data_IF_819535295573
#
_entry.id   IF_819535295573
#
_cell.length_a   1.000
_cell.length_b   1.000
_cell.length_c   1.000
_cell.angle_alpha   90.00
_cell.angle_beta   90.00
_cell.angle_gamma   90.00
#
_symmetry.space_group_name_H-M   'P 1'
#
loop_
_entity.id
_entity.type
_entity.pdbx_description
1 polymer ?
#
# COMPACT_ATOMS: atom_id res chain seq x y z
N UNK A 1 28.52 -18.41 -6.48
CA UNK A 1 28.18 -17.17 -7.66
C UNK A 1 26.73 -17.22 -7.03
N UNK A 2 26.37 -16.02 -6.18
CA UNK A 2 25.24 -15.51 -5.89
C UNK A 2 24.48 -15.63 -6.84
N UNK A 3 22.96 -16.53 -6.84
CA UNK A 3 22.41 -16.50 -8.27
C UNK A 3 21.60 -15.46 -7.87
N UNK A 4 21.09 -14.55 -9.01
CA UNK A 4 20.42 -13.33 -9.41
C UNK A 4 19.39 -13.06 -8.61
N UNK A 5 18.88 -14.31 -8.70
CA UNK A 5 17.28 -14.06 -7.81
C UNK A 5 17.39 -13.75 -6.19
N UNK A 6 18.71 -13.95 -5.96
CA UNK A 6 18.72 -13.63 -4.45
C UNK A 6 19.59 -11.98 -4.24
N UNK A 7 20.27 -11.77 -5.21
CA UNK A 7 21.07 -10.53 -5.02
C UNK A 7 19.52 -9.42 -5.58
N UNK A 8 18.53 -9.84 -6.07
CA UNK A 8 16.99 -9.35 -6.77
C UNK A 8 16.24 -8.97 -4.87
N UNK A 9 16.13 -10.51 -4.78
CA UNK A 9 15.59 -10.25 -3.26
C UNK A 9 15.95 -9.45 -2.08
N UNK A 10 17.25 -9.57 -2.49
CA UNK A 10 17.75 -8.13 -1.25
C UNK A 10 17.74 -6.82 -1.59
N UNK A 11 17.87 -6.55 -2.55
CA UNK A 11 17.84 -5.37 -2.98
C UNK A 11 16.18 -4.31 -3.27
N UNK A 12 15.18 -5.58 -4.07
CA UNK A 12 14.24 -4.95 -4.18
C UNK A 12 13.21 -3.95 -3.03
N UNK A 13 13.40 -4.45 -1.56
CA UNK A 13 12.97 -3.91 -1.07
C UNK A 13 12.99 -2.39 -0.33
N UNK A 14 14.47 -2.34 -0.38
CA UNK A 14 14.84 -0.94 -0.71
C UNK A 14 14.79 -0.04 -1.93
N UNK A 15 14.36 -0.58 -3.33
CA UNK A 15 13.68 0.50 -3.86
C UNK A 15 12.33 0.66 -3.66
N UNK A 16 11.88 -0.51 -3.37
CA UNK A 16 10.38 -0.04 -2.96
C UNK A 16 10.27 0.98 -1.69
N UNK A 17 11.20 0.95 -1.08
CA UNK A 17 10.90 1.67 0.75
C UNK A 17 11.24 3.12 -0.04
N UNK A 18 12.22 3.55 -0.99
CA UNK A 18 12.58 4.86 -1.80
C UNK A 18 11.41 5.06 -3.04
N UNK A 19 10.87 4.26 -3.45
CA UNK A 19 8.98 4.66 -4.05
C UNK A 19 8.40 5.16 -3.02
N UNK A 20 8.05 4.53 -2.36
CA UNK A 20 7.00 4.88 -0.93
C UNK A 20 6.58 6.26 -0.97
N UNK A 21 8.33 6.70 -0.56
CA UNK A 21 8.73 8.17 0.13
C UNK A 21 8.03 8.92 -1.29
N UNK A 22 8.14 9.07 -2.25
CA UNK A 22 7.30 9.85 -3.28
C UNK A 22 5.52 9.46 -3.45
N UNK A 23 5.34 8.09 -2.92
CA UNK A 23 3.89 8.51 -2.89
C UNK A 23 3.14 8.76 -1.50
N UNK A 24 3.94 8.32 -0.70
CA UNK A 24 3.65 9.32 0.36
C UNK A 24 4.05 10.88 0.52
N UNK A 25 4.68 11.63 -0.42
CA UNK A 25 4.25 12.78 -1.06
C UNK A 25 3.31 12.88 -1.47
N UNK A 26 3.11 12.46 -2.73
CA UNK A 26 1.79 12.24 -3.13
C UNK A 26 0.03 12.48 -2.44
N UNK A 27 0.57 11.65 -1.54
CA UNK A 27 -1.21 11.33 -0.15
C UNK A 27 -1.06 12.69 0.46
N UNK A 28 0.12 13.32 1.00
CA UNK A 28 0.48 14.64 1.66
C UNK A 28 -0.44 15.46 0.59
N UNK A 29 0.37 16.03 -0.29
CA UNK A 29 -0.34 16.98 -1.31
C UNK A 29 -1.92 16.87 -1.81
N UNK A 30 -2.26 15.81 -2.09
CA UNK A 30 -3.48 15.17 -2.11
C UNK A 30 -4.38 15.64 -0.73
N UNK A 31 -4.33 15.49 0.16
CA UNK A 31 -5.10 15.56 1.71
C UNK A 31 -4.71 17.20 1.92
N UNK A 32 -4.10 17.77 1.56
CA UNK A 32 -3.63 19.08 1.54
C UNK A 32 -4.93 20.02 0.73
N UNK A 33 -5.47 19.71 -0.65
CA UNK A 33 -6.52 20.17 -0.81
C UNK A 33 -7.50 20.29 -0.68
N UNK A 34 -8.46 21.45 -0.34
CA UNK A 34 -8.90 21.95 0.77
C UNK A 34 -10.35 21.70 -0.14
N UNK A 35 -10.58 20.93 -1.24
CA UNK A 35 -11.62 20.96 -2.52
C UNK A 35 -12.51 20.13 -1.95
N UNK A 36 -13.99 20.76 -1.61
CA UNK A 36 -15.35 19.86 -0.47
C UNK A 36 -15.79 18.98 -1.98
N UNK A 37 -15.62 19.02 -3.32
CA UNK A 37 -15.91 18.06 -4.60
C UNK A 37 -14.96 17.06 -4.54
N UNK A 38 -14.29 17.23 -4.27
CA UNK A 38 -13.65 15.33 -4.09
C UNK A 38 -13.97 14.22 -3.31
N UNK A 39 -14.63 12.85 -3.69
CA UNK A 39 -14.77 11.88 -3.02
C UNK A 39 -13.13 11.04 -2.88
N UNK A 40 -12.59 12.05 -1.15
CA UNK A 40 -11.68 11.63 -0.74
C UNK A 40 -11.58 9.91 -0.03
N UNK A 41 -12.94 9.67 0.26
CA UNK A 41 -12.85 7.79 1.03
C UNK A 41 -11.83 6.71 0.28
N UNK A 42 -12.15 6.69 -1.45
CA UNK A 42 -11.19 5.86 -1.54
C UNK A 42 -9.55 6.26 -1.67
N UNK A 43 -8.98 7.49 -1.29
CA UNK A 43 -7.79 7.89 -1.17
C UNK A 43 -7.19 7.41 0.18
N UNK A 44 -8.52 7.70 1.24
CA UNK A 44 -7.79 7.24 2.56
C UNK A 44 -7.83 5.96 2.78
N UNK A 45 -8.49 4.82 2.15
CA UNK A 45 -8.51 3.58 2.14
C UNK A 45 -7.09 2.59 1.54
N UNK A 46 -6.78 3.80 0.33
CA UNK A 46 -5.39 3.55 -0.42
C UNK A 46 -4.16 4.12 0.18
N UNK A 47 -4.11 4.77 1.52
CA UNK A 47 -3.11 5.12 1.81
C UNK A 47 -3.32 4.23 3.00
N UNK A 48 -4.58 3.53 3.74
CA UNK A 48 -4.10 2.87 4.88
C UNK A 48 -3.71 1.29 3.91
N UNK A 49 -3.68 0.97 2.82
CA UNK A 49 -3.33 -0.06 2.20
C UNK A 49 -1.63 0.33 2.07
N UNK A 50 -1.21 1.54 1.99
CA UNK A 50 -0.26 2.03 1.31
C UNK A 50 0.43 1.76 2.77
N UNK A 51 -0.02 2.34 3.75
CA UNK A 51 0.63 2.10 5.39
C UNK A 51 0.84 0.66 5.90
N UNK A 52 0.10 0.09 5.74
CA UNK A 52 0.51 -1.60 5.82
C UNK A 52 1.64 -2.37 4.86
N UNK A 53 1.67 -1.97 3.64
CA UNK A 53 2.78 -2.71 2.68
C UNK A 53 3.98 -1.61 3.23
N UNK A 54 3.94 -0.25 3.73
CA UNK A 54 5.29 -0.04 4.42
C UNK A 54 5.18 -0.50 5.85
N UNK A 55 4.79 -0.95 6.71
CA UNK A 55 5.33 -1.79 7.58
C UNK A 55 5.44 -3.45 7.12
N UNK A 56 4.91 -4.29 6.48
CA UNK A 56 5.19 -5.20 5.85
C UNK A 56 7.22 -4.73 5.16
N UNK A 57 7.57 -4.41 4.55
CA UNK A 57 8.26 -3.98 4.02
C UNK A 57 9.52 -3.44 4.71
N UNK A 58 9.14 -2.93 5.76
CA UNK A 58 10.30 -2.35 6.84
C UNK A 58 10.45 -3.58 8.19
N UNK A 59 8.98 -4.55 7.72
CA UNK A 59 9.66 -5.54 8.75
C UNK A 59 10.57 -6.88 7.95
N UNK A 60 10.35 -6.61 6.50
CA UNK A 60 10.93 -7.39 5.54
C UNK A 60 12.50 -6.90 5.56
N UNK A 61 12.79 -5.27 5.74
CA UNK A 61 14.32 -5.29 5.85
C UNK A 61 14.86 -5.49 7.33
N UNK A 62 14.33 -5.46 8.21
CA UNK A 62 14.62 -5.45 9.65
C UNK A 62 14.95 -7.55 9.69
N UNK A 63 14.17 -8.37 8.83
CA UNK A 63 14.50 -9.58 8.67
C UNK A 63 15.54 -9.97 7.81
N UNK A 64 16.21 -8.73 6.64
CA UNK A 64 17.35 -9.15 6.14
C UNK A 64 18.44 -8.84 6.64
N UNK A 65 18.41 -7.80 7.48
CA UNK A 65 19.13 -7.64 8.41
C UNK A 65 19.85 -8.58 9.26
N UNK A 66 18.99 -9.54 10.07
CA UNK A 66 18.86 -10.34 10.90
C UNK A 66 18.69 -10.21 12.44
N UNK A 67 17.95 -8.82 12.32
CA UNK A 67 17.48 -8.06 13.65
C UNK A 67 16.29 -9.34 14.03
N UNK A 68 15.17 -9.60 12.68
CA UNK A 68 14.34 -10.45 13.60
C UNK A 68 13.75 -11.42 12.73
N UNK A 69 13.66 -12.55 13.59
CA UNK A 69 13.09 -13.91 12.62
C UNK A 69 11.39 -13.82 12.01
N UNK A 70 11.19 -13.66 10.96
CA UNK A 70 9.69 -13.55 10.99
C UNK A 70 9.26 -14.44 9.83
N UNK A 71 8.30 -15.68 10.43
CA UNK A 71 8.16 -16.46 9.63
C UNK A 71 7.41 -15.85 8.84
N UNK A 72 7.16 -16.87 7.61
CA UNK A 72 6.75 -17.03 6.21
C UNK A 72 5.25 -16.08 6.10
N UNK A 73 4.21 -16.89 7.13
CA UNK A 73 3.08 -16.55 7.30
C UNK A 73 2.81 -15.29 7.59
N UNK A 74 3.48 -14.06 8.16
CA UNK A 74 3.20 -12.72 8.36
C UNK A 74 2.96 -12.15 6.91
N UNK A 75 3.64 -12.05 5.89
CA UNK A 75 3.66 -11.98 4.35
C UNK A 75 2.15 -11.76 3.82
N UNK A 76 1.72 -13.12 4.35
CA UNK A 76 0.54 -13.95 3.49
C UNK A 76 -0.57 -12.99 4.33
N UNK A 77 -0.31 -12.76 5.72
CA UNK A 77 -1.64 -11.49 6.36
C UNK A 77 -1.24 -10.11 6.08
N UNK A 78 -0.77 -10.02 5.80
CA UNK A 78 -0.27 -8.34 5.27
C UNK A 78 -0.57 -8.31 4.28
N UNK A 79 -0.54 -9.16 3.21
CA UNK A 79 -1.32 -9.44 1.74
C UNK A 79 -2.01 -9.37 1.66
N UNK A 80 -2.60 -10.08 2.80
CA UNK A 80 -4.38 -10.85 3.05
C UNK A 80 -5.26 -9.34 3.01
N UNK A 81 -4.73 -8.29 4.18
CA UNK A 81 -5.04 -7.02 4.43
C UNK A 81 -4.80 -5.91 3.47
N UNK A 82 -4.05 -5.83 2.35
CA UNK A 82 -3.92 -4.80 1.31
C UNK A 82 -4.78 -5.55 0.28
N UNK A 83 -5.41 -6.72 0.06
CA UNK A 83 -5.97 -7.02 -1.02
C UNK A 83 -7.09 -7.15 -0.34
N UNK A 84 -8.07 -6.87 0.64
CA UNK A 84 -9.41 -7.24 1.13
C UNK A 84 -9.58 -5.20 1.06
N UNK A 85 -8.41 -4.65 1.56
CA UNK A 85 -8.43 -3.36 1.63
C UNK A 85 -8.47 -2.65 -0.07
N UNK A 86 -7.93 -3.37 -0.82
CA UNK A 86 -8.36 -2.82 -2.27
C UNK A 86 -9.39 -3.18 -3.01
N UNK A 87 -10.41 -4.42 -2.35
CA UNK A 87 -11.48 -5.46 -2.83
C UNK A 87 -12.59 -4.10 -2.42
N UNK A 88 -12.47 -3.67 -1.15
CA UNK A 88 -13.38 -2.54 -0.73
C UNK A 88 -13.45 -1.36 -1.31
N UNK A 89 -12.29 -0.83 -1.75
CA UNK A 89 -11.86 0.37 -1.90
C UNK A 89 -12.73 0.63 -3.77
N UNK A 90 -12.75 -0.48 -4.36
CA UNK A 90 -12.77 -1.00 -5.70
C UNK A 90 -14.86 -1.02 -5.73
N UNK A 91 -15.17 -1.41 -4.71
CA UNK A 91 -16.56 -2.22 -3.87
C UNK A 91 -17.34 -0.10 -4.23
N UNK A 92 -16.48 0.61 -3.22
CA UNK A 92 -17.13 2.05 -2.52
C UNK A 92 -17.10 2.96 -3.75
N UNK A 93 -15.82 2.59 -5.03
CA UNK A 93 -16.09 3.34 -5.72
C UNK A 93 -16.82 3.23 -6.54
N UNK A 94 -17.73 1.94 -7.18
CA UNK A 94 -18.42 0.83 -7.71
C UNK A 94 -19.59 1.71 -7.65
N UNK A 95 -19.88 1.75 -5.67
CA UNK A 95 -21.37 2.83 -6.17
C UNK A 95 -21.39 4.14 -5.90
N UNK A 96 -20.13 4.16 -5.41
CA UNK A 96 -20.42 6.08 -5.62
C UNK A 96 -20.65 6.40 -6.93
N UNK A 97 -20.58 5.72 -7.98
CA UNK A 97 -20.40 5.74 -9.39
C UNK A 97 -22.19 5.56 -9.79
N UNK A 98 -22.43 4.41 -9.26
CA UNK A 98 -24.01 3.83 -9.24
C UNK A 98 -24.83 5.37 -9.03
N UNK A 99 -24.76 5.65 -7.67
CA UNK A 99 -25.53 6.77 -6.97
C UNK A 99 -25.25 8.16 -8.08
N UNK A 100 -24.05 7.73 -8.40
CA UNK A 100 -24.22 9.62 -8.99
C UNK A 100 -24.80 9.70 -10.65
N UNK A 101 -24.90 8.00 -11.12
CA UNK A 101 -25.94 8.19 -12.11
C UNK A 101 -27.12 7.97 -12.01
N UNK A 102 -27.61 7.67 -10.76
CA UNK A 102 -29.26 7.63 -10.74
C UNK A 102 -29.46 9.26 -10.34
N UNK A 103 -29.08 10.00 -9.59
CA UNK A 103 -29.06 11.24 -9.48
C UNK A 103 -29.15 12.12 -10.70
N UNK A 104 -29.12 11.59 -12.07
CA UNK A 104 -29.45 12.33 -13.35
C UNK A 104 -29.99 12.13 -13.94
#
# INVERSE_FOLDING_TARGET
MIPFGECLGVVAPYYNLVFVLVVLLMFFKLFSIKNKKLFLLPWKLLFAAVGIYILEEMLTVFKNVGMVELPRIYNAVFEFFIISIFIYLLLVQKQYLTNKKNDK
#
